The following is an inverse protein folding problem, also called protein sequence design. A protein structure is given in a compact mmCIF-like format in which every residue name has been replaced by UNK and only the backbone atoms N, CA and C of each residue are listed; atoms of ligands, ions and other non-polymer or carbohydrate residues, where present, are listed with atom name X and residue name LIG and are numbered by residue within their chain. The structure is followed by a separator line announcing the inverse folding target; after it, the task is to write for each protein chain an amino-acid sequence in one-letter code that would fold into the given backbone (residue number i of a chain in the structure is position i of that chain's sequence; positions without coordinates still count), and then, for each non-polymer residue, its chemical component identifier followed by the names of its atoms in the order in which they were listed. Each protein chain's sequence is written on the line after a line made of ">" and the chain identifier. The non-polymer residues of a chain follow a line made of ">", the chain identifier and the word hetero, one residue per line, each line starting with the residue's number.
data_IF_957188251732
#
_entry.id   IF_957188251732
#
_cell.length_a   1.000
_cell.length_b   1.000
_cell.length_c   1.000
_cell.angle_alpha   90.00
_cell.angle_beta   90.00
_cell.angle_gamma   90.00
#
_symmetry.space_group_name_H-M   'P 1'
#
loop_
_entity.id
_entity.type
_entity.pdbx_description
1 polymer ?
#
# COMPACT_ATOMS: atom_id res chain seq x y z
N UNK A 1 -3.19 -11.58 -10.38
CA UNK A 1 -4.03 -10.75 -9.59
C UNK A 1 -4.85 -12.09 -8.71
N UNK A 2 -5.54 -13.05 -9.44
CA UNK A 2 -6.01 -14.11 -8.60
C UNK A 2 -5.18 -14.95 -7.60
N UNK A 3 -3.79 -14.78 -7.62
CA UNK A 3 -2.67 -15.95 -6.75
C UNK A 3 -2.38 -15.41 -5.83
N UNK A 4 -2.57 -13.75 -5.13
CA UNK A 4 -1.91 -13.55 -3.93
C UNK A 4 -3.42 -13.93 -3.57
N UNK A 5 -4.70 -13.16 -4.22
CA UNK A 5 -5.63 -13.63 -3.01
C UNK A 5 -6.04 -14.95 -2.94
N UNK A 6 -5.90 -15.76 -3.61
CA UNK A 6 -6.04 -17.80 -3.07
C UNK A 6 -4.49 -17.97 -2.11
N UNK A 7 -3.80 -16.94 -1.91
CA UNK A 7 -3.00 -17.63 -0.86
C UNK A 7 -3.27 -16.93 0.25
N UNK A 8 -3.66 -15.52 0.66
CA UNK A 8 -4.39 -15.12 1.69
C UNK A 8 -5.61 -15.91 2.26
N UNK A 9 -6.51 -15.99 1.16
CA UNK A 9 -7.51 -16.77 1.07
C UNK A 9 -7.79 -18.20 1.55
N UNK A 10 -6.74 -18.94 1.63
CA UNK A 10 -6.59 -20.55 1.67
C UNK A 10 -6.61 -20.92 3.05
N UNK A 11 -7.24 -21.87 3.95
CA UNK A 11 -6.96 -22.07 5.46
C UNK A 11 -5.66 -22.63 5.30
N UNK A 12 -5.33 -22.36 6.66
CA UNK A 12 -4.22 -22.70 6.76
C UNK A 12 -4.69 -23.95 7.28
N UNK A 13 -3.80 -25.17 7.24
CA UNK A 13 -4.01 -26.92 7.98
C UNK A 13 -4.00 -27.23 9.37
N UNK A 14 -5.17 -27.50 9.86
CA UNK A 14 -5.65 -27.72 11.61
C UNK A 14 -4.20 -28.05 12.32
N UNK A 15 -3.14 -28.14 11.71
CA UNK A 15 -1.76 -28.30 12.37
C UNK A 15 -0.78 -26.55 12.06
N UNK A 16 -1.47 -25.89 11.50
CA UNK A 16 -0.50 -24.70 11.16
C UNK A 16 -0.65 -23.61 12.29
N UNK A 17 0.25 -22.63 12.76
CA UNK A 17 0.30 -21.78 13.79
C UNK A 17 -0.95 -20.44 13.02
N UNK A 18 -1.31 -19.54 14.10
CA UNK A 18 -2.26 -18.68 13.90
C UNK A 18 -2.02 -17.38 12.92
N UNK A 19 -0.61 -17.42 12.42
CA UNK A 19 -0.04 -16.12 11.92
C UNK A 19 0.28 -16.19 10.29
N UNK A 20 -0.06 -15.36 9.64
CA UNK A 20 0.04 -15.51 8.06
C UNK A 20 1.25 -13.75 7.85
N UNK A 21 2.33 -13.91 7.04
CA UNK A 21 3.08 -12.96 6.49
C UNK A 21 2.96 -13.31 4.43
N UNK A 22 2.19 -11.79 4.47
CA UNK A 22 2.29 -12.18 2.74
C UNK A 22 3.17 -10.86 2.18
N UNK A 23 4.09 -11.23 1.35
CA UNK A 23 4.70 -10.49 0.82
C UNK A 23 5.35 -10.41 -0.38
N UNK A 24 4.48 -9.12 -1.18
CA UNK A 24 3.90 -9.39 -2.45
C UNK A 24 4.18 -8.06 -3.23
N UNK A 25 4.28 -7.89 -4.42
CA UNK A 25 4.06 -6.77 -5.08
C UNK A 25 3.02 -5.81 -5.04
N UNK A 26 3.21 -4.43 -5.15
CA UNK A 26 2.29 -3.62 -5.08
C UNK A 26 1.11 -4.29 -6.54
N UNK A 27 0.09 -3.33 -5.97
CA UNK A 27 -1.03 -3.89 -7.09
C UNK A 27 -1.51 -5.12 -7.15
N UNK A 28 -1.04 -5.76 -6.60
CA UNK A 28 -1.05 -7.40 -6.97
C UNK A 28 -2.60 -7.87 -6.38
N UNK A 29 -3.31 -6.96 -5.34
CA UNK A 29 -4.57 -7.36 -4.65
C UNK A 29 -4.34 -7.54 -3.44
N UNK A 30 -3.34 -7.40 -2.73
CA UNK A 30 -2.97 -8.17 -1.34
C UNK A 30 -3.94 -7.22 -0.21
N UNK A 31 -4.37 -6.00 -0.13
CA UNK A 31 -5.94 -5.54 0.64
C UNK A 31 -7.05 -6.07 -0.17
N UNK A 32 -7.09 -6.07 -0.72
CA UNK A 32 -8.72 -6.96 -1.12
C UNK A 32 -8.73 -8.16 -0.36
N UNK A 33 -7.37 -8.60 -0.65
CA UNK A 33 -7.48 -10.34 0.09
C UNK A 33 -7.42 -10.16 1.63
N UNK A 34 -6.64 -9.14 1.81
CA UNK A 34 -6.86 -9.16 3.25
C UNK A 34 -8.37 -8.78 4.10
N UNK A 35 -9.03 -7.48 2.89
CA UNK A 35 -10.55 -7.20 3.45
C UNK A 35 -11.20 -8.55 3.50
N UNK A 36 -11.46 -9.18 2.41
CA UNK A 36 -12.03 -10.20 2.22
C UNK A 36 -11.96 -11.34 3.32
N UNK A 37 -10.78 -11.61 3.74
CA UNK A 37 -10.32 -12.71 4.79
C UNK A 37 -11.07 -12.02 6.16
N UNK A 38 -10.79 -10.65 6.57
CA UNK A 38 -11.48 -9.90 7.67
C UNK A 38 -12.63 -10.27 7.69
N UNK A 39 -13.35 -9.95 6.52
CA UNK A 39 -15.29 -10.55 6.48
C UNK A 39 -15.87 -11.67 6.81
N UNK A 40 -14.63 -12.51 6.24
CA UNK A 40 -14.93 -14.06 6.27
C UNK A 40 -14.96 -14.46 7.66
N UNK A 41 -14.07 -13.59 8.46
CA UNK A 41 -14.21 -14.68 9.92
C UNK A 41 -14.65 -13.90 11.10
N UNK A 42 -15.03 -12.05 10.52
CA UNK A 42 -16.10 -12.16 11.80
C UNK A 42 -17.26 -12.28 11.23
N UNK A 43 -17.86 -12.99 12.76
CA UNK A 43 -19.61 -13.06 12.86
C UNK A 43 -20.45 -11.73 13.36
N UNK A 44 -20.99 -11.46 12.07
CA UNK A 44 -21.80 -10.10 12.10
C UNK A 44 -23.28 -10.32 12.92
N UNK A 45 -23.32 -11.88 12.81
CA UNK A 45 -25.06 -11.85 13.14
C UNK A 45 -25.01 -11.93 14.79
N UNK A 46 -23.96 -11.77 16.09
CA UNK A 46 -23.59 -11.87 17.27
C UNK A 46 -23.98 -10.51 17.28
N UNK A 47 -24.96 -10.28 18.56
CA UNK A 47 -25.18 -8.62 19.14
C UNK A 47 -24.66 -8.64 20.44
N UNK A 48 -23.55 -9.26 21.40
CA UNK A 48 -22.58 -9.15 21.87
C UNK A 48 -21.65 -7.92 22.17
N UNK A 49 -21.66 -7.20 21.08
CA UNK A 49 -21.49 -5.76 21.40
C UNK A 49 -19.67 -6.20 21.64
N UNK A 50 -18.82 -7.07 20.91
CA UNK A 50 -17.44 -7.25 20.92
C UNK A 50 -17.03 -7.21 19.46
N UNK A 51 -15.52 -6.29 19.64
CA UNK A 51 -14.82 -6.67 18.48
C UNK A 51 -14.16 -7.86 18.08
N UNK A 52 -14.44 -8.13 17.11
CA UNK A 52 -13.44 -9.20 16.02
C UNK A 52 -12.68 -9.39 15.12
N UNK A 53 -12.71 -8.63 14.95
CA UNK A 53 -11.55 -7.88 13.58
C UNK A 53 -10.96 -6.53 13.92
N UNK A 54 -9.81 -6.71 13.90
CA UNK A 54 -8.99 -5.28 13.96
C UNK A 54 -8.11 -5.23 12.27
N UNK A 55 -8.25 -3.98 11.68
CA UNK A 55 -7.27 -3.97 10.82
C UNK A 55 -6.17 -2.69 10.94
N UNK A 56 -5.51 -2.84 11.39
CA UNK A 56 -4.01 -1.63 11.53
C UNK A 56 -3.61 -1.19 9.84
N UNK A 57 -3.23 0.22 9.82
CA UNK A 57 -2.90 0.92 8.60
C UNK A 57 -1.76 1.70 9.41
N UNK A 58 -0.71 1.88 8.21
CA UNK A 58 0.18 3.15 8.78
C UNK A 58 -0.35 4.16 8.79
N UNK A 59 -1.54 4.59 8.27
CA UNK A 59 -1.71 5.95 8.16
C UNK A 59 -3.65 6.68 7.90
N UNK A 60 -3.78 7.52 8.38
CA UNK A 60 -5.04 8.16 8.24
C UNK A 60 -6.00 7.99 6.89
N UNK A 61 -4.86 8.46 6.14
CA UNK A 61 -5.26 8.65 4.30
C UNK A 61 -5.59 6.45 3.94
N UNK A 62 -4.89 5.93 4.80
CA UNK A 62 -4.87 4.47 3.64
C UNK A 62 -5.94 3.45 4.94
N UNK A 63 -6.44 3.89 6.33
CA UNK A 63 -7.66 4.20 7.00
C UNK A 63 -8.87 4.37 6.47
N UNK A 64 -9.13 5.65 6.35
CA UNK A 64 -9.98 5.83 4.88
C UNK A 64 -9.90 5.13 4.06
N UNK A 65 -8.97 4.81 2.98
CA UNK A 65 -8.72 3.98 2.07
C UNK A 65 -9.67 2.37 2.28
N UNK A 66 -8.97 1.90 3.16
CA UNK A 66 -9.54 0.25 3.51
C UNK A 66 -10.62 0.99 4.27
N UNK A 67 -11.74 1.37 4.81
CA UNK A 67 -12.41 1.56 5.18
C UNK A 67 -13.69 1.87 3.96
N UNK A 68 -13.38 2.50 3.20
CA UNK A 68 -14.45 2.42 2.04
C UNK A 68 -14.50 1.53 1.21
N UNK A 69 -13.45 0.64 1.18
CA UNK A 69 -13.10 -0.49 0.58
C UNK A 69 -14.33 -1.69 1.02
N UNK A 70 -13.83 -1.62 2.38
CA UNK A 70 -14.09 -2.82 2.98
C UNK A 70 -15.72 -2.87 3.37
N UNK A 71 -16.24 -1.22 3.54
CA UNK A 71 -17.97 -0.98 3.34
C UNK A 71 -18.15 -1.22 1.92
N UNK A 72 -17.63 -1.01 0.89
CA UNK A 72 -18.01 -1.11 -0.86
C UNK A 72 -18.63 -2.59 -0.64
N UNK A 73 -17.80 -3.60 -0.20
CA UNK A 73 -17.23 -5.04 -0.08
C UNK A 73 -18.11 -5.66 0.59
N UNK A 74 -18.73 -5.38 2.16
CA UNK A 74 -19.62 -5.69 3.21
C UNK A 74 -20.81 -5.02 2.60
N UNK A 75 -20.94 -4.21 1.77
CA UNK A 75 -22.66 -3.79 1.30
C UNK A 75 -23.68 -4.75 0.86
N UNK A 76 -23.38 -6.49 0.98
CA UNK A 76 -23.73 -7.25 0.54
C UNK A 76 -23.73 -8.37 2.27
N UNK A 77 -23.35 -8.00 2.92
CA UNK A 77 -23.14 -8.57 4.92
C UNK A 77 -24.14 -8.03 5.10
N UNK A 78 -25.55 -8.20 5.59
CA UNK A 78 -25.97 -8.03 7.03
C UNK A 78 -25.81 -7.38 8.31
N UNK A 79 -25.95 -6.06 8.06
CA UNK A 79 -25.66 -5.45 9.97
C UNK A 79 -23.87 -5.45 9.77
N UNK A 80 -23.49 -5.57 8.55
CA UNK A 80 -22.13 -5.07 8.79
C UNK A 80 -22.03 -3.49 9.22
N UNK A 81 -21.39 -4.02 10.78
CA UNK A 81 -20.83 -2.83 11.68
C UNK A 81 -19.25 -2.62 12.07
N UNK A 82 -18.81 -1.89 10.33
CA UNK A 82 -17.37 -1.54 10.41
C UNK A 82 -17.41 -0.12 10.51
N UNK A 83 -15.87 0.30 11.62
CA UNK A 83 -15.96 1.59 11.30
C UNK A 83 -14.30 2.22 11.46
N UNK A 84 -13.83 3.21 11.01
CA UNK A 84 -12.60 3.94 11.39
C UNK A 84 -12.47 4.91 12.72
N UNK A 85 -13.47 4.74 13.12
CA UNK A 85 -13.71 5.55 14.66
C UNK A 85 -14.33 4.53 15.88
N UNK A 86 -13.80 4.54 16.88
CA UNK A 86 -14.24 3.68 18.13
C UNK A 86 -15.55 4.14 18.41
N UNK A 87 -17.05 3.11 17.96
CA UNK A 87 -18.09 3.61 18.03
C UNK A 87 -18.57 2.42 19.15
N UNK A 88 -19.80 2.49 19.78
CA UNK A 88 -20.51 1.24 20.47
C UNK A 88 -20.70 0.02 19.06
N UNK A 89 -20.73 -0.94 19.59
CA UNK A 89 -21.50 -2.45 19.05
C UNK A 89 -20.31 -2.96 17.76
N UNK A 90 -19.50 -2.44 17.60
CA UNK A 90 -18.56 -2.60 16.36
C UNK A 90 -18.35 -4.03 16.29
N UNK A 91 -17.79 -4.68 14.80
CA UNK A 91 -17.19 -5.58 15.42
C UNK A 91 -16.26 -6.09 14.79
N UNK A 92 -15.56 -4.87 13.34
CA UNK A 92 -14.72 -4.58 13.06
C UNK A 92 -14.12 -2.59 13.19
N UNK A 93 -12.82 -2.63 13.80
CA UNK A 93 -12.52 -1.43 13.70
C UNK A 93 -10.84 -1.50 12.36
N UNK A 94 -10.88 -0.61 11.45
CA UNK A 94 -9.91 -0.07 10.68
C UNK A 94 -8.91 1.43 11.42
N UNK A 95 -7.81 1.04 11.91
CA UNK A 95 -7.28 1.97 12.34
C UNK A 95 -5.96 2.57 12.57
N UNK A 96 -5.26 3.30 12.62
CA UNK A 96 -3.65 3.08 12.73
C UNK A 96 -3.30 2.29 14.45
N UNK A 97 -2.00 2.17 14.61
CA UNK A 97 -1.71 1.41 15.99
C UNK A 97 -1.56 2.43 16.71
N UNK A 98 -1.22 4.04 17.12
CA UNK A 98 -1.16 5.22 17.81
C UNK A 98 -2.43 5.24 18.20
N UNK A 99 -3.89 5.36 16.96
CA UNK A 99 -5.39 5.68 17.33
C UNK A 99 -5.32 4.33 18.29
N UNK A 100 -5.36 3.11 18.14
CA UNK A 100 -6.25 1.99 18.76
C UNK A 100 -5.48 2.10 19.78
N UNK A 101 -4.24 2.11 20.61
CA UNK A 101 -3.55 2.49 21.52
C UNK A 101 -4.36 3.34 22.51
N UNK A 102 -4.37 4.80 22.11
CA UNK A 102 -4.57 6.20 22.53
C UNK A 102 -6.14 6.07 22.63
N UNK A 103 -7.12 5.04 22.16
CA UNK A 103 -8.34 4.83 22.60
C UNK A 103 -8.56 3.73 23.12
N UNK A 104 -8.08 2.75 23.88
CA UNK A 104 -7.77 1.66 24.92
C UNK A 104 -8.59 1.01 24.17
N UNK A 105 -8.50 0.24 23.37
CA UNK A 105 -9.10 -0.69 22.33
C UNK A 105 -9.26 -2.23 23.10
N UNK A 106 -9.75 -2.88 23.45
CA UNK A 106 -10.18 -4.27 23.84
C UNK A 106 -9.87 -5.12 22.94
N UNK A 107 -8.70 -5.82 23.18
CA UNK A 107 -8.40 -6.98 21.81
C UNK A 107 -8.37 -8.15 22.14
N UNK A 108 -8.97 -8.61 23.84
CA UNK A 108 -8.80 -9.99 24.22
C UNK A 108 -9.86 -11.08 23.39
N UNK A 109 -10.84 -10.49 23.11
CA UNK A 109 -11.34 -11.63 21.74
C UNK A 109 -11.92 -10.87 20.45
N UNK A 110 -10.42 -10.76 20.23
CA UNK A 110 -10.35 -10.85 18.23
C UNK A 110 -10.35 -12.23 18.13
N UNK A 111 -11.13 -12.14 16.81
CA UNK A 111 -11.18 -13.26 16.13
C UNK A 111 -9.91 -13.38 14.79
N UNK A 112 -9.68 -11.60 14.34
CA UNK A 112 -8.66 -11.91 13.66
C UNK A 112 -7.58 -10.06 13.55
N UNK A 113 -6.91 -10.47 13.68
CA UNK A 113 -5.80 -9.31 13.72
C UNK A 113 -5.02 -8.68 12.18
N UNK A 114 -5.63 -7.40 11.20
CA UNK A 114 -4.76 -8.12 10.10
C UNK A 114 -4.00 -6.51 10.36
N UNK A 115 -2.80 -6.64 9.35
CA UNK A 115 -1.84 -5.62 9.23
C UNK A 115 -1.70 -5.38 8.08
N UNK A 116 -2.10 -4.12 7.24
CA UNK A 116 -1.74 -3.98 5.82
C UNK A 116 -0.69 -2.83 5.60
N UNK A 117 0.27 -2.93 4.41
CA UNK A 117 1.69 -2.31 4.71
C UNK A 117 2.63 -2.71 5.61
N UNK A 118 2.72 -3.53 6.09
CA UNK A 118 3.43 -4.22 7.31
C UNK A 118 4.93 -3.84 7.40
N UNK A 119 5.42 -3.47 6.12
CA UNK A 119 6.49 -3.45 6.02
C UNK A 119 7.30 -1.44 6.56
N UNK A 120 5.91 -0.29 7.06
CA UNK A 120 6.04 0.58 7.18
C UNK A 120 5.83 0.10 9.11
N UNK A 121 5.38 -0.47 9.30
CA UNK A 121 4.65 -0.25 10.87
C UNK A 121 5.35 -1.46 11.72
N UNK A 122 6.15 -2.18 11.37
CA UNK A 122 7.11 -3.66 12.00
C UNK A 122 8.26 -3.69 11.86
N UNK A 123 8.87 -1.91 11.47
CA UNK A 123 10.44 -2.46 11.38
C UNK A 123 10.43 -1.42 12.54
N UNK A 124 12.15 -1.71 12.78
CA UNK A 124 12.63 -1.95 13.94
C UNK A 124 12.82 0.23 14.26
N UNK A 125 12.36 0.23 15.45
CA UNK A 125 12.87 1.81 16.19
C UNK A 125 11.52 2.34 15.95
N UNK A 126 10.37 2.22 15.07
CA UNK A 126 9.07 2.68 14.83
C UNK A 126 7.99 2.79 16.02
N UNK A 127 7.65 3.61 16.19
CA UNK A 127 6.33 4.20 17.16
C UNK A 127 5.59 3.44 16.78
N UNK A 128 4.77 2.97 15.40
CA UNK A 128 4.11 2.12 15.32
C UNK A 128 4.58 0.51 15.61
N UNK A 129 5.17 0.25 15.23
CA UNK A 129 6.01 -1.37 15.69
C UNK A 129 6.18 -1.24 17.63
N UNK A 130 6.23 -0.22 18.04
CA UNK A 130 5.71 -0.24 19.75
C UNK A 130 4.36 -0.37 19.89
N UNK A 131 3.66 0.41 19.47
CA UNK A 131 1.98 0.28 19.61
C UNK A 131 1.84 -0.97 19.20
N UNK A 132 2.56 -1.62 17.84
CA UNK A 132 1.56 -3.18 17.72
C UNK A 132 2.00 -4.18 18.80
N UNK A 133 2.91 -4.00 19.05
CA UNK A 133 3.85 -5.21 20.26
C UNK A 133 3.27 -4.96 21.87
N UNK A 134 2.32 -3.77 21.82
CA UNK A 134 1.60 -3.65 23.36
C UNK A 134 0.08 -3.98 22.47
N UNK A 135 -0.56 -4.24 21.92
CA UNK A 135 -1.79 -5.21 20.87
C UNK A 135 -1.02 -6.68 20.95
N UNK A 136 -0.39 -7.00 20.87
CA UNK A 136 0.33 -8.43 20.92
C UNK A 136 0.40 -8.86 21.90
N UNK A 137 0.54 -7.73 22.87
CA UNK A 137 0.67 -8.33 24.74
C UNK A 137 -0.62 -8.75 25.42
N UNK A 138 -1.47 -8.52 24.38
CA UNK A 138 -3.14 -8.67 24.85
C UNK A 138 -4.13 -9.52 23.72
N UNK A 139 -3.72 -9.87 23.18
CA UNK A 139 -4.24 -10.76 22.15
C UNK A 139 -4.97 -11.91 22.62
N UNK A 140 -5.51 -12.84 22.20
CA UNK A 140 -5.85 -14.02 22.47
C UNK A 140 -5.07 -14.82 21.27
N UNK A 141 -4.66 -16.00 22.63
CA UNK A 141 -3.97 -17.31 21.49
C UNK A 141 -4.39 -17.54 20.26
N UNK A 142 -5.58 -17.81 20.54
CA UNK A 142 -6.02 -18.46 19.09
C UNK A 142 -7.12 -17.13 17.94
N UNK A 143 -6.23 -15.81 18.61
CA UNK A 143 -6.66 -14.53 17.11
C UNK A 143 -5.21 -15.19 15.90
N UNK A 144 -6.41 -15.00 15.08
CA UNK A 144 -5.80 -14.99 13.29
C UNK A 144 -4.76 -13.90 13.20
N UNK A 145 -3.93 -13.65 12.66
CA UNK A 145 -2.89 -12.94 12.19
C UNK A 145 -2.63 -12.52 10.74
N UNK A 146 -3.13 -12.03 10.51
CA UNK A 146 -2.61 -11.24 8.96
C UNK A 146 -1.83 -10.66 8.76
N UNK A 147 -0.71 -10.24 7.91
CA UNK A 147 0.15 -9.04 7.80
C UNK A 147 0.47 -9.26 6.20
N UNK A 148 -0.01 -8.18 5.61
CA UNK A 148 0.76 -7.87 3.98
C UNK A 148 1.47 -6.85 4.12
N UNK A 149 2.57 -7.11 2.98
CA UNK A 149 3.19 -5.70 2.66
C UNK A 149 3.90 -6.04 1.08
N UNK A 150 4.46 -5.06 1.09
CA UNK A 150 5.15 -4.89 -0.03
C UNK A 150 6.75 -5.33 -0.80
N UNK A 151 7.44 -5.28 0.44
CA UNK A 151 8.96 -5.65 0.91
C UNK A 151 9.49 -6.67 1.39
N UNK A 152 10.08 -7.94 1.42
CA UNK A 152 10.72 -8.49 2.46
C UNK A 152 11.34 -7.51 3.54
N UNK A 153 10.80 -8.06 4.84
CA UNK A 153 10.98 -7.30 6.01
C UNK A 153 12.04 -8.38 6.25
N UNK A 154 13.48 -7.67 7.48
CA UNK A 154 14.58 -8.47 8.16
C UNK A 154 13.83 -9.44 9.06
N UNK A 155 14.35 -10.48 8.98
CA UNK A 155 13.82 -11.37 9.87
C UNK A 155 13.71 -11.07 11.09
N UNK A 156 14.50 -10.44 11.66
CA UNK A 156 14.68 -9.49 13.19
C UNK A 156 13.31 -9.03 13.29
N UNK A 157 12.59 -8.46 12.39
CA UNK A 157 11.32 -8.31 12.21
C UNK A 157 10.07 -8.55 13.12
N UNK A 158 10.68 -10.26 13.33
CA UNK A 158 9.50 -11.12 13.54
C UNK A 158 10.46 -11.90 14.54
N UNK A 159 11.12 -12.71 14.28
CA UNK A 159 11.45 -13.83 14.80
C UNK A 159 11.55 -13.94 16.60
N UNK A 160 11.40 -12.52 16.95
CA UNK A 160 11.63 -12.63 18.02
C UNK A 160 10.35 -12.55 18.68
N UNK A 161 8.72 -12.23 18.40
CA UNK A 161 7.90 -11.80 18.72
C UNK A 161 7.18 -13.39 18.28
N UNK A 162 6.56 -13.71 19.43
CA UNK A 162 5.67 -14.86 20.12
C UNK A 162 4.27 -15.09 19.52
N UNK A 163 4.23 -13.92 18.38
CA UNK A 163 2.94 -14.18 17.45
C UNK A 163 3.04 -14.32 16.29
N UNK A 164 4.36 -13.79 15.63
CA UNK A 164 4.85 -13.84 14.83
C UNK A 164 6.06 -14.51 13.93
N UNK A 165 7.28 -15.38 14.94
CA UNK A 165 8.15 -16.30 15.19
C UNK A 165 7.84 -17.23 14.49
N UNK A 166 7.07 -17.73 14.02
CA UNK A 166 6.49 -18.85 13.34
C UNK A 166 5.38 -18.60 12.44
N UNK A 167 5.24 -17.47 11.99
CA UNK A 167 4.62 -17.09 10.48
C UNK A 167 4.62 -17.75 9.54
N UNK A 168 3.60 -18.67 8.39
CA UNK A 168 3.45 -18.74 7.33
C UNK A 168 3.76 -17.78 6.48
N UNK A 169 5.43 -17.36 6.49
CA UNK A 169 5.78 -16.84 5.06
C UNK A 169 5.55 -16.73 3.76
N UNK A 170 4.64 -15.74 3.01
CA UNK A 170 4.43 -16.29 1.79
C UNK A 170 5.07 -14.64 0.73
N UNK A 171 6.53 -15.38 0.06
CA UNK A 171 7.06 -14.10 -0.69
C UNK A 171 6.82 -14.24 -2.21
N UNK A 172 6.30 -13.11 -3.04
CA UNK A 172 6.97 -13.24 -4.38
C UNK A 172 8.51 -12.27 -4.31
N UNK A 173 9.49 -13.29 -4.70
CA UNK A 173 10.83 -12.92 -5.19
C UNK A 173 10.59 -12.43 -6.49
N UNK A 174 10.63 -11.17 -7.07
CA UNK A 174 10.71 -10.14 -8.28
C UNK A 174 11.87 -11.27 -9.09
N UNK A 175 12.44 -12.44 -8.55
CA UNK A 175 13.33 -13.08 -9.31
C UNK A 175 12.92 -14.21 -9.34
N UNK A 176 11.47 -14.74 -9.69
CA UNK A 176 10.90 -15.73 -10.16
C UNK A 176 9.46 -15.80 -10.84
N UNK A 177 9.50 -14.11 -11.76
CA UNK A 177 8.38 -14.46 -12.67
C UNK A 177 9.39 -13.98 -14.05
N UNK A 178 9.09 -14.72 -14.81
CA UNK A 178 9.85 -14.41 -16.51
C UNK A 178 9.32 -13.25 -16.68
N UNK A 179 7.97 -13.17 -16.27
CA UNK A 179 7.35 -11.24 -17.06
C UNK A 179 8.35 -10.07 -16.47
N UNK A 180 9.25 -9.83 -15.74
CA UNK A 180 10.50 -8.87 -15.14
C UNK A 180 11.54 -9.55 -16.16
N UNK A 181 11.79 -10.23 -16.66
CA UNK A 181 13.16 -10.87 -17.79
C UNK A 181 12.59 -9.96 -18.76
N UNK A 182 10.75 -10.29 -19.25
CA UNK A 182 10.91 -9.66 -20.39
C UNK A 182 10.83 -8.06 -20.32
N UNK A 183 10.54 -7.94 -19.43
CA UNK A 183 10.26 -6.00 -19.09
C UNK A 183 12.01 -5.51 -19.63
N UNK A 184 13.03 -5.61 -18.76
CA UNK A 184 14.46 -5.41 -19.06
C UNK A 184 15.09 -5.88 -20.91
N UNK A 185 14.64 -6.55 -21.62
CA UNK A 185 14.78 -7.36 -22.76
C UNK A 185 14.33 -6.35 -23.76
N UNK A 186 13.01 -5.78 -23.52
CA UNK A 186 12.04 -4.80 -24.33
C UNK A 186 12.49 -3.38 -24.39
N UNK A 187 13.35 -2.71 -22.88
CA UNK A 187 13.50 -2.03 -22.65
C UNK A 187 15.03 -1.45 -23.72
N UNK A 188 15.05 -0.05 -24.82
CA UNK A 188 16.07 0.04 -25.13
C UNK A 188 16.48 1.39 -24.35
N UNK A 189 17.81 1.00 -23.82
CA UNK A 189 18.66 1.75 -22.94
C UNK A 189 19.34 2.75 -23.82
N UNK A 190 19.13 4.00 -23.84
CA UNK A 190 20.34 5.01 -24.59
C UNK A 190 20.85 6.21 -23.41
N UNK A 191 21.82 6.57 -23.86
CA UNK A 191 23.20 7.12 -22.60
C UNK A 191 23.49 8.35 -24.01
N UNK A 192 23.14 9.89 -23.73
CA UNK A 192 23.56 10.78 -24.05
C UNK A 192 24.46 11.60 -23.71
N UNK A 193 25.72 11.51 -23.76
CA UNK A 193 26.58 12.67 -23.09
C UNK A 193 26.56 13.99 -23.59
N UNK A 194 26.20 15.07 -22.49
CA UNK A 194 25.65 16.26 -22.90
C UNK A 194 26.57 17.31 -21.76
N UNK A 195 27.68 17.25 -21.95
CA UNK A 195 28.95 18.49 -21.04
C UNK A 195 28.46 19.77 -20.90
N UNK A 196 27.63 20.51 -21.55
CA UNK A 196 26.86 21.72 -21.18
C UNK A 196 25.25 21.06 -21.37
N UNK A 197 24.55 22.20 -20.48
CA UNK A 197 23.24 22.29 -20.43
C UNK A 197 22.32 22.51 -21.64
N UNK A 198 23.31 23.79 -22.12
CA UNK A 198 22.43 24.18 -23.45
C UNK A 198 22.12 22.91 -24.34
N UNK A 199 22.94 21.97 -24.31
CA UNK A 199 23.04 20.49 -25.72
C UNK A 199 22.05 19.81 -25.31
N UNK A 200 21.61 19.51 -23.67
CA UNK A 200 20.56 18.94 -23.00
C UNK A 200 18.99 19.20 -23.62
N UNK A 201 19.36 20.30 -23.44
CA UNK A 201 18.08 21.29 -24.15
C UNK A 201 17.92 21.18 -25.40
N UNK A 202 18.79 20.94 -26.08
CA UNK A 202 18.66 21.11 -27.80
C UNK A 202 18.61 19.45 -28.01
N UNK A 203 19.15 18.62 -27.71
CA UNK A 203 18.77 17.19 -27.84
C UNK A 203 17.11 16.93 -27.17
N UNK A 204 16.98 17.41 -26.18
CA UNK A 204 15.87 17.00 -25.81
C UNK A 204 14.58 17.76 -26.86
N UNK A 205 15.19 19.07 -27.59
CA UNK A 205 14.83 19.49 -28.29
C UNK A 205 14.48 18.80 -29.79
N UNK A 206 15.55 18.10 -30.17
CA UNK A 206 15.62 17.63 -31.30
C UNK A 206 14.67 16.03 -31.31
N UNK A 207 15.06 15.65 -30.19
CA UNK A 207 14.75 14.35 -30.14
C UNK A 207 12.86 14.41 -29.82
N UNK A 208 12.34 15.05 -29.43
CA UNK A 208 10.90 15.49 -29.18
C UNK A 208 10.15 16.50 -30.39
N UNK A 209 11.12 16.99 -30.62
CA UNK A 209 10.48 18.36 -31.64
C UNK A 209 10.90 18.02 -33.34
N UNK A 210 11.33 17.13 -33.79
CA UNK A 210 11.70 16.47 -35.35
C UNK A 210 10.71 15.93 -35.88
N UNK A 211 10.41 14.71 -34.98
CA UNK A 211 9.29 13.67 -35.60
C UNK A 211 8.11 14.06 -35.65
N UNK A 212 7.36 15.06 -36.50
CA UNK A 212 6.45 15.76 -37.31
C UNK A 212 5.09 14.54 -37.42
N UNK A 213 5.57 13.55 -38.08
CA UNK A 213 5.12 12.05 -38.68
C UNK A 213 4.20 11.44 -37.73
N UNK A 214 4.73 11.07 -36.44
CA UNK A 214 4.51 10.30 -35.31
C UNK A 214 3.15 10.97 -34.42
N UNK A 215 2.46 10.08 -33.88
CA UNK A 215 1.42 10.28 -32.56
C UNK A 215 1.85 10.60 -31.33
N UNK A 216 2.24 11.59 -30.87
CA UNK A 216 2.96 11.63 -29.85
C UNK A 216 2.35 11.02 -28.62
N UNK A 217 3.57 10.02 -28.04
CA UNK A 217 3.84 9.05 -26.97
C UNK A 217 4.20 9.80 -25.87
N UNK A 218 3.06 9.70 -25.00
CA UNK A 218 3.65 10.01 -22.99
C UNK A 218 4.96 10.01 -23.04
N UNK A 219 5.58 10.91 -22.65
CA UNK A 219 6.75 10.40 -21.60
C UNK A 219 7.32 11.27 -20.33
N UNK A 220 8.15 10.48 -19.50
CA UNK A 220 7.98 11.21 -18.35
C UNK A 220 9.29 11.39 -18.25
N UNK A 221 9.51 13.23 -18.03
CA UNK A 221 11.03 13.74 -18.05
C UNK A 221 11.26 13.47 -16.01
N UNK A 222 12.29 13.00 -15.52
CA UNK A 222 13.04 13.19 -14.05
C UNK A 222 13.94 14.20 -14.28
N UNK A 223 13.96 14.89 -13.28
CA UNK A 223 15.03 15.98 -13.01
C UNK A 223 15.14 15.94 -11.63
N UNK A 224 16.31 16.25 -11.38
CA UNK A 224 17.14 15.83 -9.89
C UNK A 224 16.81 16.95 -8.94
N UNK A 225 16.00 18.50 -9.49
CA UNK A 225 15.61 19.31 -8.64
C UNK A 225 14.75 19.97 -8.78
N UNK A 226 13.80 20.45 -7.98
CA UNK A 226 12.88 21.14 -8.78
C UNK A 226 12.78 22.58 -9.44
N UNK A 227 14.07 23.40 -9.01
CA UNK A 227 14.22 24.13 -10.06
C UNK A 227 14.14 24.19 -11.76
N UNK A 228 14.99 22.74 -11.63
CA UNK A 228 15.20 22.06 -13.10
C UNK A 228 14.09 21.60 -13.59
N UNK A 229 13.09 21.15 -12.42
CA UNK A 229 11.97 20.64 -13.01
C UNK A 229 10.98 22.08 -13.82
N UNK A 230 10.98 22.82 -13.02
CA UNK A 230 10.29 24.01 -13.54
C UNK A 230 10.75 24.90 -14.22
N UNK A 231 12.20 24.95 -14.65
CA UNK A 231 12.81 25.35 -16.04
C UNK A 231 12.61 24.86 -17.26
N UNK A 232 12.61 23.38 -17.06
CA UNK A 232 12.52 22.45 -18.11
C UNK A 232 10.68 22.88 -18.48
N UNK A 233 9.46 22.91 -17.47
CA UNK A 233 8.64 22.56 -17.98
C UNK A 233 7.78 23.85 -18.11
N UNK A 234 8.43 25.57 -17.92
CA UNK A 234 8.53 26.73 -18.87
C UNK A 234 8.90 26.58 -20.26
N UNK A 235 10.22 25.89 -20.54
CA UNK A 235 10.51 25.69 -22.24
C UNK A 235 9.75 24.80 -22.69
N UNK A 236 8.98 23.79 -21.87
CA UNK A 236 8.31 22.72 -22.98
C UNK A 236 6.67 23.55 -22.97
N UNK A 237 6.25 23.91 -21.98
CA UNK A 237 5.08 25.23 -22.12
C UNK A 237 5.17 25.83 -23.33
N UNK A 238 6.41 26.59 -23.95
CA UNK A 238 6.35 27.57 -24.72
C UNK A 238 6.65 26.76 -26.05
N UNK A 239 6.88 25.77 -26.11
CA UNK A 239 7.45 25.33 -27.07
C UNK A 239 6.10 24.31 -27.89
N UNK A 240 4.68 24.90 -27.42
CA UNK A 240 3.52 24.28 -27.95
C UNK A 240 2.53 22.40 -27.47
N UNK A 241 3.52 21.93 -26.37
CA UNK A 241 3.64 21.05 -25.95
C UNK A 241 2.70 20.77 -24.31
N UNK A 242 1.95 20.32 -24.65
CA UNK A 242 1.02 20.05 -23.03
C UNK A 242 1.42 19.36 -21.81
N UNK A 243 2.30 19.48 -20.90
CA UNK A 243 3.50 19.49 -20.12
C UNK A 243 2.43 19.53 -19.03
N UNK A 244 2.43 18.61 -17.87
CA UNK A 244 2.30 18.36 -16.71
C UNK A 244 3.48 18.22 -15.58
N UNK A 245 3.63 19.37 -14.98
CA UNK A 245 4.72 19.18 -13.59
C UNK A 245 4.15 18.67 -12.66
N UNK A 246 4.71 17.46 -12.02
CA UNK A 246 4.61 17.12 -10.77
C UNK A 246 5.69 17.37 -9.78
N UNK A 247 5.54 18.29 -9.05
CA UNK A 247 6.14 18.53 -7.78
C UNK A 247 5.96 18.79 -6.43
N UNK A 248 6.44 18.46 -5.13
CA UNK A 248 6.37 18.28 -4.22
C UNK A 248 5.82 19.75 -3.78
N UNK A 249 4.36 19.89 -3.85
CA UNK A 249 3.86 21.30 -3.29
C UNK A 249 4.45 21.10 -1.94
N UNK A 250 5.02 21.22 -1.08
CA UNK A 250 5.07 21.85 0.19
C UNK A 250 3.99 22.96 0.88
N UNK A 251 2.78 22.50 0.99
CA UNK A 251 1.26 22.85 1.58
C UNK A 251 0.17 23.66 0.68
N UNK A 252 0.12 23.65 -0.48
CA UNK A 252 -1.18 23.25 -1.91
C UNK A 252 -1.42 22.39 -2.15
N UNK A 253 -2.78 22.58 -2.86
CA UNK A 253 -3.25 20.99 -3.60
C UNK A 253 -2.41 20.95 -4.74
N UNK A 254 -2.30 19.54 -4.97
CA UNK A 254 -1.83 18.84 -5.81
C UNK A 254 -2.54 18.84 -7.45
N UNK A 255 -3.46 19.74 -7.58
CA UNK A 255 -4.53 19.87 -9.00
C UNK A 255 -4.94 21.29 -8.73
N UNK A 256 -4.80 22.12 -9.81
CA UNK A 256 -4.95 22.93 -10.42
C UNK A 256 -5.49 23.07 -11.87
N UNK A 257 -6.48 22.17 -11.91
CA UNK A 257 -6.89 21.43 -13.51
C UNK A 257 -7.27 22.95 -14.04
N UNK A 258 -6.97 23.59 -14.53
CA UNK A 258 -7.33 25.23 -15.10
C UNK A 258 -6.67 25.32 -17.00
N UNK A 259 -6.26 24.08 -17.13
CA UNK A 259 -5.79 24.09 -18.43
C UNK A 259 -6.16 23.56 -19.77
N UNK A 260 -7.67 23.09 -20.05
CA UNK A 260 -8.23 21.67 -20.43
C UNK A 260 -8.92 22.13 -21.72
N UNK A 261 -9.73 23.48 -21.78
CA UNK A 261 -10.19 24.15 -22.65
C UNK A 261 -9.44 25.48 -23.27
N UNK A 262 -8.56 25.09 -24.48
CA UNK A 262 -8.74 26.39 -25.33
C UNK A 262 -7.93 25.35 -26.72
#
# INVERSE_FOLDING_TARGET
>A
MLIVQKVILNPQSEDVKSSKIVQWIAGAGKTVGLIIKVLKEVDFTKNDGKLQGLVLVPTDYLEYQIHRTMNAIADFIDHSRISNEVTENLRILITTPQKAIKNGINVSELEILAIDEMNFMLEIGTESRRCIKRIFSQLPKECEILCTGTRTLPIECYMHDEHLKDSLITTCNSYCDSDFEELSESIIERFVYCPKEEQKLSLLRESFFQNYEYEFEPALLFCNTYTRAEQYYKILKESVYPSIELTPQFGKPIFTINDWNS
#
